data_IF_195402658704
#
_entry.id   IF_195402658704
#
_cell.length_a   1.000
_cell.length_b   1.000
_cell.length_c   1.000
_cell.angle_alpha   90.00
_cell.angle_beta   90.00
_cell.angle_gamma   90.00
#
_symmetry.space_group_name_H-M   'P 1'
#
loop_
_entity.id
_entity.type
_entity.pdbx_description
1 polymer ?
#
# COMPACT_ATOMS: atom_id res chain seq x y z
N UNK A 1 2.93 -9.38 13.23
CA UNK A 1 1.75 -8.41 12.56
C UNK A 1 2.49 -6.92 12.12
N UNK A 2 3.24 -5.82 13.16
CA UNK A 2 3.43 -4.95 13.59
C UNK A 2 4.52 -4.68 12.52
N UNK A 3 5.97 -5.45 12.10
CA UNK A 3 6.68 -5.22 11.30
C UNK A 3 6.51 -5.91 9.94
N UNK A 4 5.17 -6.14 9.74
CA UNK A 4 5.05 -7.00 8.36
C UNK A 4 4.15 -4.88 7.79
N UNK A 5 3.45 -4.97 8.87
CA UNK A 5 2.79 -3.36 8.50
C UNK A 5 3.43 -1.73 8.57
N UNK A 6 4.39 -2.18 9.43
CA UNK A 6 5.55 -1.12 9.45
C UNK A 6 6.15 -0.83 8.10
N UNK A 7 7.16 -2.56 7.39
CA UNK A 7 7.88 -2.42 6.38
C UNK A 7 6.87 -2.25 5.06
N UNK A 8 5.59 -2.60 4.97
CA UNK A 8 4.59 -2.17 3.76
C UNK A 8 4.41 -1.06 4.00
N UNK A 9 4.36 -0.13 5.01
CA UNK A 9 4.21 1.29 4.90
C UNK A 9 5.51 2.09 4.52
N UNK A 10 6.78 1.37 5.21
CA UNK A 10 7.75 2.52 4.07
C UNK A 10 7.71 1.93 2.63
N UNK A 11 7.76 1.15 2.18
CA UNK A 11 7.63 0.86 0.89
C UNK A 11 6.74 1.24 0.20
N UNK A 12 5.80 1.31 0.49
CA UNK A 12 4.55 2.00 0.13
C UNK A 12 4.74 3.71 0.18
N UNK A 13 5.42 4.47 0.99
CA UNK A 13 5.58 6.11 0.80
C UNK A 13 7.15 6.13 0.06
N UNK A 14 8.03 4.90 -0.25
CA UNK A 14 8.85 5.44 -0.81
C UNK A 14 8.55 5.29 -2.34
N UNK A 15 7.58 5.08 -2.65
CA UNK A 15 7.20 4.70 -3.96
C UNK A 15 7.68 3.03 -4.63
N UNK A 16 8.02 2.00 -3.56
CA UNK A 16 8.49 1.06 -4.06
C UNK A 16 7.55 -0.22 -4.19
N UNK A 17 6.73 -0.29 -5.37
CA UNK A 17 5.30 -1.14 -5.58
C UNK A 17 5.68 -2.30 -5.49
N UNK A 18 6.59 -2.44 -6.24
CA UNK A 18 7.27 -4.12 -6.25
C UNK A 18 6.82 -4.88 -4.40
N UNK A 19 7.81 -4.07 -3.47
CA UNK A 19 8.43 -4.19 -2.70
C UNK A 19 7.03 -4.04 -1.48
N UNK A 20 6.17 -2.84 -1.72
CA UNK A 20 5.12 -2.81 -1.32
C UNK A 20 3.80 -3.72 -1.21
N UNK A 21 3.81 -4.33 -2.33
CA UNK A 21 2.77 -5.38 -2.66
C UNK A 21 3.46 -6.63 -2.21
N UNK A 22 4.46 -7.02 -2.03
CA UNK A 22 5.01 -8.48 -1.38
C UNK A 22 4.70 -8.57 0.21
N UNK A 23 4.85 -7.18 1.09
CA UNK A 23 4.54 -6.75 2.55
C UNK A 23 3.16 -6.52 2.13
N UNK A 24 2.29 -6.04 1.38
CA UNK A 24 0.87 -6.26 1.90
C UNK A 24 0.19 -7.82 1.10
N UNK A 25 0.89 -8.72 0.51
CA UNK A 25 0.35 -9.73 0.94
C UNK A 25 0.72 -10.43 1.42
N UNK A 26 1.71 -10.73 2.21
CA UNK A 26 2.19 -10.98 3.56
C UNK A 26 1.03 -10.76 4.63
N UNK A 27 0.83 -9.46 4.58
CA UNK A 27 0.28 -8.42 5.57
C UNK A 27 -1.12 -9.51 5.57
N UNK A 28 -2.07 -9.25 4.68
CA UNK A 28 -2.86 -10.40 4.20
C UNK A 28 -3.34 -11.60 4.80
N UNK A 29 -2.20 -12.46 4.41
CA UNK A 29 -1.83 -13.70 4.81
C UNK A 29 -1.93 -14.06 6.33
N UNK A 30 -0.97 -12.88 7.41
CA UNK A 30 -1.15 -12.82 8.80
C UNK A 30 -1.81 -12.29 9.26
N UNK A 31 -2.33 -11.49 8.82
CA UNK A 31 -3.82 -10.63 9.51
C UNK A 31 -5.49 -11.29 9.16
N UNK A 32 -5.25 -12.28 7.99
CA UNK A 32 -6.76 -13.12 7.76
C UNK A 32 -7.46 -12.06 7.32
N UNK A 33 -9.47 -12.50 7.37
CA UNK A 33 -10.51 -11.73 7.64
C UNK A 33 -10.16 -10.09 7.58
N UNK A 34 -9.45 -9.58 8.73
CA UNK A 34 -10.11 -8.38 9.68
C UNK A 34 -9.28 -7.25 8.45
N UNK A 35 -7.82 -7.93 7.78
CA UNK A 35 -7.16 -7.12 7.30
C UNK A 35 -7.29 -6.84 5.73
N UNK A 36 -8.02 -7.99 5.16
CA UNK A 36 -8.49 -8.48 4.16
C UNK A 36 -8.81 -7.00 3.21
N UNK A 37 -9.99 -6.45 4.01
CA UNK A 37 -10.12 -5.10 3.05
C UNK A 37 -9.15 -3.73 3.40
N UNK A 38 -8.72 -3.50 4.13
CA UNK A 38 -7.00 -3.06 3.98
C UNK A 38 -6.41 -2.96 2.88
N UNK A 39 -5.85 -4.39 2.98
CA UNK A 39 -4.99 -5.06 2.05
C UNK A 39 -5.71 -4.72 0.59
N UNK A 40 -6.81 -5.08 0.22
CA UNK A 40 -7.34 -4.87 -1.29
C UNK A 40 -7.70 -3.54 -1.56
N UNK A 41 -7.41 -2.29 -0.13
CA UNK A 41 -7.58 -1.18 -0.78
C UNK A 41 -6.11 -0.34 -0.97
N UNK A 42 -4.99 -0.95 -0.84
CA UNK A 42 -3.86 -0.92 -0.64
C UNK A 42 -3.03 -1.10 -1.58
N UNK A 43 -3.54 -2.24 -2.47
CA UNK A 43 -3.60 -3.08 -3.83
C UNK A 43 -3.79 -2.22 -5.02
N UNK A 44 -4.95 -1.91 -4.56
CA UNK A 44 -5.91 -0.40 -5.57
C UNK A 44 -5.31 0.38 -5.84
N UNK A 45 -4.31 1.04 -4.79
CA UNK A 45 -3.71 2.48 -4.78
C UNK A 45 -2.62 1.95 -5.38
N UNK A 46 -1.93 1.28 -5.01
CA UNK A 46 -0.10 1.07 -5.64
C UNK A 46 -0.47 0.54 -7.64
N UNK A 47 -1.73 -0.05 -7.67
CA UNK A 47 -2.12 -0.53 -8.97
C UNK A 47 -2.50 1.14 -9.80
N UNK A 48 -2.93 1.74 -9.24
CA UNK A 48 -3.66 3.80 -9.75
C UNK A 48 -2.00 4.13 -9.55
N UNK A 49 -1.35 4.45 -8.46
CA UNK A 49 0.39 4.53 -8.66
C UNK A 49 1.11 4.64 -9.83
N UNK A 50 1.01 2.68 -10.54
CA UNK A 50 2.14 2.45 -11.13
C UNK A 50 1.48 2.97 -12.34
N UNK A 51 -0.18 3.38 -12.83
CA UNK A 51 -0.55 3.63 -13.97
C UNK A 51 -0.28 5.76 -13.44
N UNK A 52 -0.40 5.87 -13.24
CA UNK A 52 -0.31 7.78 -12.51
C UNK A 52 0.90 8.02 -11.32
N UNK A 53 1.99 8.07 -11.65
CA UNK A 53 3.38 7.73 -10.76
C UNK A 53 2.71 9.12 -10.16
N UNK A 54 2.92 9.24 -8.50
CA UNK A 54 2.60 10.30 -7.85
C UNK A 54 4.03 11.23 -8.05
N UNK A 55 3.48 12.89 -7.63
CA UNK A 55 4.94 13.55 -8.16
C UNK A 55 5.96 13.69 -7.38
N UNK A 56 6.96 14.42 -7.83
CA UNK A 56 8.31 13.88 -6.87
C UNK A 56 7.74 14.89 -5.40
N UNK A 57 8.13 14.14 -4.64
CA UNK A 57 7.94 14.72 -3.04
C UNK A 57 6.42 14.66 -2.63
N UNK A 58 6.07 13.56 -2.90
CA UNK A 58 5.14 12.70 -2.37
C UNK A 58 5.04 12.07 -1.01
N UNK A 59 3.85 12.43 0.17
CA UNK A 59 4.57 12.40 1.46
C UNK A 59 3.40 11.35 1.88
N UNK A 60 3.45 10.05 0.76
CA UNK A 60 2.44 8.82 1.19
C UNK A 60 1.15 9.32 1.20
N UNK A 61 0.33 10.11 0.72
CA UNK A 61 -1.06 10.85 1.05
C UNK A 61 -1.85 10.24 -0.45
N UNK A 62 -2.75 9.42 -0.47
CA UNK A 62 -3.67 9.14 -1.41
C UNK A 62 -4.69 10.12 -0.91
N UNK A 63 -5.00 11.20 -2.07
CA UNK A 63 -6.56 11.83 -1.93
C UNK A 63 -7.56 10.76 -2.53
N UNK A 64 -7.75 10.69 -1.33
CA UNK A 64 -9.41 9.84 -1.66
C UNK A 64 -10.26 11.29 -3.10
N UNK A 65 -9.89 11.33 -4.17
CA UNK A 65 -11.14 11.90 -4.71
C UNK A 65 -12.24 11.61 -5.02
N UNK A 66 -12.83 11.57 -3.57
CA UNK A 66 -14.48 12.24 -3.76
C UNK A 66 -15.11 12.73 -4.35
N UNK A 67 -16.01 12.11 -5.11
CA UNK A 67 -16.83 12.68 -6.05
C UNK A 67 -17.96 14.34 -5.65
#
# INVERSE_FOLDING_TARGET
LDALQSGFLVAYRAGQWDAAERALAQLRAAGGVELAGLCAVYAERIGAFRKHPPPPGWDGVHVAESK
#
